data_IF_848922697304
#
_entry.id   IF_848922697304
#
_cell.length_a   1.000
_cell.length_b   1.000
_cell.length_c   1.000
_cell.angle_alpha   90.00
_cell.angle_beta   90.00
_cell.angle_gamma   90.00
#
_symmetry.space_group_name_H-M   'P 1'
#
loop_
_entity.id
_entity.type
_entity.pdbx_description
1 polymer ?
#
# COMPACT_ATOMS: atom_id res chain seq x y z
N UNK A 1 -5.02 15.13 -16.23
CA UNK A 1 -6.02 15.55 -14.78
C UNK A 1 -6.53 16.79 -14.29
N UNK A 2 -6.45 17.93 -15.23
CA UNK A 2 -6.63 19.13 -14.44
C UNK A 2 -8.14 19.07 -13.85
N UNK A 3 -8.88 18.72 -15.04
CA UNK A 3 -10.42 18.96 -15.30
C UNK A 3 -11.18 18.69 -13.81
N UNK A 4 -11.18 17.16 -13.67
CA UNK A 4 -10.53 16.16 -12.24
C UNK A 4 -10.55 16.85 -11.25
N UNK A 5 -9.41 17.42 -10.93
CA UNK A 5 -9.12 18.03 -9.84
C UNK A 5 -9.68 19.30 -9.47
N UNK A 6 -10.29 20.11 -10.41
CA UNK A 6 -11.40 21.68 -10.87
C UNK A 6 -12.55 20.98 -9.53
N UNK A 7 -12.77 19.90 -10.16
CA UNK A 7 -14.73 19.57 -9.61
C UNK A 7 -13.98 18.88 -8.10
N UNK A 8 -13.28 18.00 -8.27
CA UNK A 8 -12.79 17.73 -7.17
C UNK A 8 -12.43 18.75 -5.75
N UNK A 9 -11.69 19.34 -6.10
CA UNK A 9 -11.96 20.36 -5.06
C UNK A 9 -12.95 21.21 -5.19
N UNK A 10 -14.00 21.44 -6.12
CA UNK A 10 -14.78 22.19 -5.13
C UNK A 10 -15.95 22.25 -4.22
N UNK A 11 -16.62 22.89 -3.39
CA UNK A 11 -16.98 22.49 -2.42
C UNK A 11 -17.99 21.63 -2.39
N UNK A 12 -18.50 20.53 -1.60
CA UNK A 12 -19.80 19.58 -1.64
C UNK A 12 -21.13 20.03 -1.93
N UNK A 13 -21.47 21.42 -1.72
CA UNK A 13 -22.50 22.35 -1.67
C UNK A 13 -22.82 22.88 -3.19
N UNK A 14 -21.90 22.41 -4.04
CA UNK A 14 -21.54 23.15 -5.44
C UNK A 14 -21.29 21.94 -6.81
N UNK A 15 -21.49 20.30 -6.12
CA UNK A 15 -21.42 19.76 -6.55
C UNK A 15 -22.40 19.26 -7.56
N UNK A 16 -21.98 19.23 -9.17
CA UNK A 16 -22.94 18.87 -10.03
C UNK A 16 -22.49 18.01 -10.74
N UNK A 17 -23.53 17.10 -10.68
CA UNK A 17 -23.38 15.39 -11.60
C UNK A 17 -22.85 15.60 -13.05
N UNK A 18 -23.48 16.41 -13.70
CA UNK A 18 -23.33 16.45 -14.95
C UNK A 18 -22.14 17.34 -15.46
N UNK A 19 -21.71 18.42 -14.72
CA UNK A 19 -20.11 18.57 -14.97
C UNK A 19 -19.33 17.56 -14.18
N UNK A 20 -18.98 16.62 -12.97
CA UNK A 20 -18.21 16.18 -12.79
C UNK A 20 -18.24 14.92 -13.86
N UNK A 21 -19.40 14.31 -13.78
CA UNK A 21 -19.51 13.35 -15.09
C UNK A 21 -18.19 13.78 -16.49
N UNK A 22 -19.08 15.35 -16.90
CA UNK A 22 -17.94 15.46 -18.00
C UNK A 22 -16.63 15.87 -17.95
N UNK A 23 -16.01 16.19 -16.22
CA UNK A 23 -14.18 16.20 -16.30
C UNK A 23 -13.89 15.06 -16.42
N UNK A 24 -14.68 14.09 -15.68
CA UNK A 24 -14.31 12.89 -15.68
C UNK A 24 -13.57 12.13 -16.97
N UNK A 25 -15.12 12.62 -17.72
CA UNK A 25 -15.06 11.34 -19.19
C UNK A 25 -13.89 12.22 -20.16
N UNK A 26 -13.92 13.60 -20.16
CA UNK A 26 -12.53 14.50 -20.91
C UNK A 26 -11.67 14.08 -20.38
N UNK A 27 -10.52 14.26 -19.30
CA UNK A 27 -9.51 14.01 -18.56
C UNK A 27 -9.08 12.45 -19.06
N UNK A 28 -10.24 11.28 -18.58
CA UNK A 28 -10.11 10.17 -19.09
C UNK A 28 -9.56 10.11 -20.42
N UNK A 29 -10.87 10.66 -21.29
CA UNK A 29 -10.19 10.41 -22.79
C UNK A 29 -9.04 10.68 -23.23
N UNK A 30 -8.85 11.92 -22.67
CA UNK A 30 -7.29 12.45 -23.27
C UNK A 30 -6.41 11.69 -22.44
N UNK A 31 -6.43 11.29 -21.42
CA UNK A 31 -4.97 10.12 -21.15
C UNK A 31 -5.05 8.81 -21.55
N UNK A 32 -6.54 8.09 -21.55
CA UNK A 32 -6.23 6.68 -21.70
C UNK A 32 -6.63 6.34 -23.14
N UNK A 33 -6.30 5.67 -23.72
CA UNK A 33 -6.90 4.77 -25.30
C UNK A 33 -8.02 3.93 -25.19
N UNK A 34 -8.97 4.15 -26.10
CA UNK A 34 -10.50 3.15 -26.29
C UNK A 34 -11.50 2.82 -25.44
N UNK A 35 -11.06 4.23 -24.86
CA UNK A 35 -12.24 4.98 -23.71
C UNK A 35 -13.59 5.29 -24.53
N UNK A 36 -14.77 4.92 -24.49
CA UNK A 36 -15.67 5.25 -25.10
C UNK A 36 -16.52 6.05 -24.11
N UNK A 37 -17.67 6.73 -24.43
CA UNK A 37 -18.37 7.82 -23.55
C UNK A 37 -19.34 7.11 -22.39
N UNK A 38 -18.80 7.70 -21.17
CA UNK A 38 -19.19 7.32 -20.09
C UNK A 38 -20.11 8.73 -19.06
N UNK A 39 -20.73 9.16 -20.18
CA UNK A 39 -21.19 10.49 -19.70
C UNK A 39 -22.57 10.20 -19.21
N UNK A 40 -23.11 9.56 -20.22
CA UNK A 40 -24.54 8.89 -20.01
C UNK A 40 -24.87 7.49 -19.30
N UNK A 41 -25.63 7.83 -18.23
CA UNK A 41 -26.20 6.97 -17.64
C UNK A 41 -26.60 5.69 -18.05
N UNK A 42 -27.40 5.71 -19.26
CA UNK A 42 -27.80 4.80 -19.93
C UNK A 42 -27.11 4.08 -20.97
N UNK A 43 -25.82 3.84 -21.07
CA UNK A 43 -24.92 3.35 -21.59
C UNK A 43 -24.12 3.32 -20.34
N UNK A 44 -23.93 1.68 -19.85
CA UNK A 44 -22.97 1.41 -19.13
C UNK A 44 -22.34 0.81 -20.36
N UNK A 45 -21.03 1.61 -20.49
CA UNK A 45 -19.72 0.70 -21.12
C UNK A 45 -19.66 -0.27 -21.17
N UNK A 46 -19.28 -1.62 -21.92
CA UNK A 46 -18.35 -2.32 -21.65
C UNK A 46 -17.43 -2.25 -21.71
N UNK A 47 -16.70 -0.99 -21.07
CA UNK A 47 -15.70 -0.60 -20.71
C UNK A 47 -15.38 -1.04 -18.92
N UNK A 48 -13.83 -1.23 -18.55
CA UNK A 48 -13.76 -1.70 -17.45
C UNK A 48 -13.93 -1.22 -16.08
N UNK A 49 -14.89 0.00 -16.01
CA UNK A 49 -15.21 0.54 -14.94
C UNK A 49 -16.39 1.26 -15.43
N UNK A 50 -16.87 2.02 -14.30
CA UNK A 50 -18.12 3.09 -14.18
C UNK A 50 -17.82 3.99 -13.29
N UNK A 51 -18.31 5.34 -13.49
CA UNK A 51 -18.47 6.43 -12.26
C UNK A 51 -19.83 6.70 -11.75
N UNK A 52 -19.76 6.59 -10.74
CA UNK A 52 -20.30 7.18 -9.38
C UNK A 52 -20.13 8.16 -9.16
N UNK A 53 -21.33 9.09 -9.35
CA UNK A 53 -21.44 10.42 -8.29
C UNK A 53 -22.29 10.21 -7.25
N UNK A 54 -22.22 10.37 -6.07
CA UNK A 54 -23.29 10.40 -4.94
C UNK A 54 -23.14 11.85 -3.87
N UNK A 55 -24.23 12.72 -4.27
CA UNK A 55 -24.54 13.95 -3.90
C UNK A 55 -25.48 14.21 -2.89
N UNK A 56 -25.89 12.82 -2.14
CA UNK A 56 -26.86 13.07 -1.28
C UNK A 56 -26.60 13.83 0.15
N UNK A 57 -28.02 14.55 0.31
CA UNK A 57 -28.01 15.25 1.47
C UNK A 57 -28.59 14.97 2.85
N UNK A 58 -29.35 13.65 2.48
CA UNK A 58 -29.65 12.92 3.45
C UNK A 58 -28.76 12.68 5.17
N UNK A 59 -29.82 12.99 5.93
CA UNK A 59 -29.22 12.47 7.38
C UNK A 59 -28.49 10.95 6.72
N UNK A 60 -27.34 10.96 7.46
CA UNK A 60 -26.59 9.98 7.39
C UNK A 60 -26.16 9.69 5.77
N UNK A 61 -26.04 10.00 4.76
CA UNK A 61 -25.43 9.91 3.13
C UNK A 61 -24.55 10.40 3.39
N UNK A 62 -23.17 9.63 2.94
CA UNK A 62 -21.79 10.02 2.60
C UNK A 62 -21.75 10.06 1.39
N UNK A 63 -21.41 11.43 0.57
CA UNK A 63 -21.30 11.95 -0.42
C UNK A 63 -19.69 11.57 -0.97
N UNK A 64 -19.12 11.37 -2.31
CA UNK A 64 -18.46 10.52 -3.00
C UNK A 64 -18.56 10.99 -4.23
N UNK A 65 -17.63 10.69 -4.90
CA UNK A 65 -16.82 10.24 -6.30
C UNK A 65 -15.97 8.73 -6.69
N UNK A 66 -16.87 8.08 -7.24
CA UNK A 66 -15.92 6.90 -7.23
C UNK A 66 -15.81 6.13 -8.80
N UNK A 67 -14.94 6.00 -9.00
CA UNK A 67 -14.93 5.05 -10.17
C UNK A 67 -14.64 3.75 -9.69
N UNK A 68 -15.71 3.02 -10.24
CA UNK A 68 -15.67 1.32 -9.75
C UNK A 68 -15.69 -0.03 -10.85
N UNK A 69 -15.49 -0.92 -10.63
CA UNK A 69 -16.15 -1.81 -11.41
C UNK A 69 -17.62 -1.61 -12.12
N UNK A 70 -17.68 -2.37 -13.55
CA UNK A 70 -18.63 -1.83 -14.28
C UNK A 70 -20.10 -2.81 -14.50
N UNK A 71 -20.26 -3.98 -13.39
CA UNK A 71 -21.23 -4.63 -13.18
C UNK A 71 -21.65 -4.02 -12.08
N UNK A 72 -21.39 -2.92 -10.83
CA UNK A 72 -22.23 -2.90 -9.52
C UNK A 72 -23.06 -2.32 -9.90
N UNK A 73 -24.44 -2.75 -8.67
CA UNK A 73 -25.23 -2.14 -8.29
C UNK A 73 -25.49 -0.33 -8.30
N UNK A 74 -26.47 0.32 -8.56
CA UNK A 74 -26.88 1.46 -7.92
C UNK A 74 -26.50 1.75 -6.73
N UNK A 75 -26.51 1.12 -5.51
CA UNK A 75 -26.40 1.05 -4.57
C UNK A 75 -25.73 -0.12 -3.77
N UNK A 76 -25.17 0.14 -2.66
CA UNK A 76 -24.57 -0.86 -1.81
C UNK A 76 -23.00 -0.97 -1.63
N UNK A 77 -22.22 -1.87 -0.97
CA UNK A 77 -20.87 -2.35 -1.21
C UNK A 77 -20.71 -2.69 -2.20
N UNK A 78 -19.60 -1.64 -3.24
CA UNK A 78 -19.11 -2.57 -4.30
C UNK A 78 -18.45 -3.55 -4.09
N UNK A 79 -18.27 -4.81 -5.30
CA UNK A 79 -16.91 -5.41 -5.63
C UNK A 79 -15.61 -4.92 -5.70
N UNK A 80 -14.49 -5.41 -5.61
CA UNK A 80 -13.32 -5.21 -6.35
C UNK A 80 -12.50 -4.12 -5.85
N UNK A 81 -11.97 -3.19 -7.09
CA UNK A 81 -10.92 -2.20 -6.45
C UNK A 81 -11.70 -0.77 -6.88
N UNK A 82 -11.37 -0.12 -6.36
CA UNK A 82 -12.38 1.32 -6.97
C UNK A 82 -11.20 2.38 -6.19
N UNK A 83 -11.17 3.20 -6.68
CA UNK A 83 -10.97 5.62 -6.76
C UNK A 83 -12.19 5.44 -6.59
N UNK A 84 -11.97 6.61 -5.07
CA UNK A 84 -12.98 7.17 -4.16
C UNK A 84 -13.02 8.38 -4.17
N UNK A 85 -13.73 9.77 -4.27
CA UNK A 85 -13.20 10.81 -3.38
C UNK A 85 -14.13 11.18 -2.55
N UNK A 86 -13.66 11.37 -1.60
CA UNK A 86 -14.80 12.01 -0.47
C UNK A 86 -14.17 13.49 -0.05
N UNK A 87 -15.82 14.41 -0.16
CA UNK A 87 -14.95 15.47 0.63
C UNK A 87 -15.23 15.79 1.93
N UNK A 88 -14.38 16.88 2.43
CA UNK A 88 -14.51 16.77 3.73
C UNK A 88 -15.93 17.17 4.43
N UNK A 89 -15.99 16.57 5.77
CA UNK A 89 -17.21 16.80 6.32
C UNK A 89 -18.27 18.23 6.47
N UNK A 90 -17.27 19.16 6.86
CA UNK A 90 -17.42 20.62 7.05
C UNK A 90 -16.55 21.61 5.73
N UNK A 91 -15.80 22.15 5.78
CA UNK A 91 -15.01 22.46 4.92
C UNK A 91 -13.05 21.77 4.68
N UNK A 92 -12.59 21.99 3.37
CA UNK A 92 -11.65 21.74 3.52
C UNK A 92 -11.25 21.01 1.95
N UNK A 93 -9.96 20.36 1.85
CA UNK A 93 -9.77 19.43 0.67
C UNK A 93 -10.43 18.07 0.76
N UNK A 94 -10.35 17.71 -0.45
CA UNK A 94 -11.01 16.11 -0.21
C UNK A 94 -9.84 15.00 0.08
N UNK A 95 -10.72 14.21 0.59
CA UNK A 95 -9.68 12.55 0.94
C UNK A 95 -9.95 11.88 -0.46
N UNK A 96 -8.48 11.50 -1.10
CA UNK A 96 -8.15 10.76 -2.40
C UNK A 96 -8.27 9.71 -2.00
N UNK A 97 -8.45 8.74 -2.69
CA UNK A 97 -8.75 7.11 -1.65
C UNK A 97 -8.68 5.70 -2.61
N UNK A 98 -7.62 4.99 -2.23
CA UNK A 98 -8.19 3.82 -3.14
C UNK A 98 -9.64 2.66 -2.27
N UNK A 99 -10.00 2.12 -2.51
CA UNK A 99 -10.80 1.48 -1.94
C UNK A 99 -10.79 -0.21 -2.91
N UNK A 100 -11.29 -1.39 -1.35
CA UNK A 100 -11.96 -2.31 -1.96
C UNK A 100 -13.10 -2.75 -1.55
N UNK A 101 -13.70 -3.32 -1.97
CA UNK A 101 -15.25 -3.76 -2.24
C UNK A 101 -15.70 -4.92 -1.54
N UNK A 102 -16.55 -5.27 -0.52
CA UNK A 102 -16.67 -6.54 0.45
C UNK A 102 -17.59 -6.96 -0.69
N UNK A 103 -18.50 -6.90 -1.19
CA UNK A 103 -19.39 -7.77 -2.24
C UNK A 103 -18.82 -8.95 -3.28
N UNK A 104 -18.68 -9.95 -3.29
CA UNK A 104 -18.68 -10.78 -4.40
C UNK A 104 -17.05 -11.00 -4.57
N UNK A 105 -16.52 -11.96 -5.19
CA UNK A 105 -15.42 -12.23 -5.92
C UNK A 105 -14.81 -11.39 -6.87
N UNK A 106 -14.54 -10.67 -7.17
CA UNK A 106 -13.92 -9.90 -8.32
C UNK A 106 -13.02 -10.00 -9.00
N UNK A 107 -12.81 -9.75 -10.17
CA UNK A 107 -11.40 -9.98 -10.98
C UNK A 107 -10.39 -9.31 -10.05
N UNK A 108 -10.68 -8.53 -9.77
CA UNK A 108 -9.30 -7.21 -8.99
C UNK A 108 -9.30 -8.26 -7.69
N UNK A 109 -9.60 -9.19 -7.25
CA UNK A 109 -9.31 -9.63 -5.72
C UNK A 109 -7.67 -10.55 -5.82
N UNK A 110 -7.73 -11.17 -6.96
CA UNK A 110 -6.67 -11.91 -7.20
C UNK A 110 -5.25 -10.49 -7.48
N UNK A 111 -5.70 -9.54 -7.64
CA UNK A 111 -4.77 -8.33 -8.15
C UNK A 111 -4.41 -7.60 -6.91
N UNK A 112 -5.01 -7.62 -5.90
CA UNK A 112 -5.13 -6.77 -4.94
C UNK A 112 -4.54 -7.46 -3.57
N UNK A 113 -4.51 -9.30 -3.68
CA UNK A 113 -3.68 -9.88 -3.26
C UNK A 113 -2.64 -10.05 -3.27
N UNK A 114 -1.97 -9.43 -4.77
CA UNK A 114 -0.99 -9.43 -4.78
C UNK A 114 -0.01 -8.74 -3.94
N UNK A 115 1.22 -9.33 -3.58
CA UNK A 115 2.46 -8.46 -2.39
C UNK A 115 2.90 -7.15 -3.65
N UNK A 116 2.99 -7.26 -4.47
CA UNK A 116 3.14 -6.29 -5.61
C UNK A 116 2.03 -5.38 -5.79
N UNK A 117 0.93 -5.07 -5.44
CA UNK A 117 0.02 -4.22 -5.46
C UNK A 117 0.41 -3.36 -4.58
N UNK A 118 0.24 -4.53 -3.34
CA UNK A 118 0.20 -3.79 -1.83
C UNK A 118 1.56 -3.11 -1.69
N UNK A 119 2.89 -3.22 -2.52
CA UNK A 119 4.10 -2.67 -1.99
C UNK A 119 4.10 -1.10 -2.89
N UNK A 120 3.55 -1.32 -4.13
CA UNK A 120 3.15 0.17 -4.87
C UNK A 120 2.38 0.73 -4.25
N UNK A 121 1.09 0.60 -3.50
CA UNK A 121 0.50 1.09 -2.90
C UNK A 121 1.45 2.09 -2.06
N UNK A 122 2.03 1.31 -1.18
CA UNK A 122 3.00 1.71 0.04
C UNK A 122 3.79 2.74 -0.37
N UNK A 123 4.85 2.43 -1.81
CA UNK A 123 5.43 3.28 -2.10
C UNK A 123 4.81 4.69 -2.85
N UNK A 124 3.83 4.47 -3.48
CA UNK A 124 3.24 5.57 -4.06
C UNK A 124 2.57 6.82 -2.58
N UNK A 125 2.38 6.01 -1.33
CA UNK A 125 1.89 6.76 -0.35
C UNK A 125 3.18 7.84 0.48
N UNK A 126 4.29 6.66 0.33
CA UNK A 126 5.24 7.31 0.75
C UNK A 126 5.94 8.08 -0.27
N UNK A 127 5.79 8.34 -1.17
CA UNK A 127 6.63 9.19 -2.37
C UNK A 127 5.74 10.86 -2.10
N UNK A 128 4.12 10.02 -1.94
CA UNK A 128 3.33 11.55 -1.61
C UNK A 128 3.14 12.10 -0.25
N UNK A 129 3.63 11.43 0.32
CA UNK A 129 3.89 12.20 1.56
C UNK A 129 5.18 13.04 2.10
N UNK A 130 6.35 12.57 0.79
CA UNK A 130 7.56 13.06 1.09
C UNK A 130 7.94 14.57 -0.15
N UNK A 131 6.68 14.68 -0.81
CA UNK A 131 6.37 15.76 -1.52
C UNK A 131 6.47 17.02 -0.99
N UNK A 132 6.67 18.67 -1.72
CA UNK A 132 6.20 19.69 -0.78
C UNK A 132 5.19 19.83 -0.74
N UNK A 133 4.45 20.34 0.29
CA UNK A 133 3.22 19.95 1.35
C UNK A 133 2.43 19.29 0.48
N UNK A 134 2.96 17.97 0.88
CA UNK A 134 2.90 16.28 0.52
C UNK A 134 1.50 16.14 0.87
N UNK A 135 1.28 16.54 2.55
CA UNK A 135 0.15 16.10 3.36
C UNK A 135 0.42 14.71 4.00
N UNK A 136 -0.72 13.93 4.33
CA UNK A 136 -0.50 12.49 4.81
C UNK A 136 -1.15 11.73 3.95
N UNK A 137 -0.27 10.72 3.58
CA UNK A 137 -0.65 9.64 2.51
C UNK A 137 -0.85 8.53 3.88
N UNK A 138 -1.45 7.42 3.76
CA UNK A 138 -1.62 5.96 3.88
C UNK A 138 -1.61 5.15 3.33
N UNK A 139 -1.31 3.71 3.15
CA UNK A 139 -1.70 2.71 2.68
C UNK A 139 -1.34 1.50 3.63
N UNK A 140 -2.84 0.52 3.55
CA UNK A 140 -2.74 -0.58 4.44
C UNK A 140 -2.00 -1.85 4.34
N UNK A 141 -1.47 -2.79 4.93
CA UNK A 141 -0.76 -3.70 4.94
C UNK A 141 -0.68 -4.91 3.70
N UNK A 142 -1.99 -5.07 3.91
CA UNK A 142 -3.23 -6.03 3.58
C UNK A 142 -4.42 -5.37 2.93
N UNK A 143 -3.95 -5.24 1.45
CA UNK A 143 -5.63 -4.16 0.76
C UNK A 143 -6.80 -5.04 1.06
N UNK A 144 -6.80 -6.46 0.78
CA UNK A 144 -8.16 -6.44 1.18
C UNK A 144 -8.46 -7.66 2.34
N UNK A 145 -7.52 -7.39 3.16
CA UNK A 145 -8.32 -7.41 5.05
C UNK A 145 -8.85 -6.57 5.08
N UNK A 146 -10.28 -6.43 5.48
CA UNK A 146 -11.52 -5.97 5.42
C UNK A 146 -11.72 -5.70 7.26
N UNK A 147 -11.32 -6.66 8.09
CA UNK A 147 -11.22 -7.04 9.33
C UNK A 147 -10.33 -5.87 9.97
N UNK A 148 -9.17 -5.58 9.04
CA UNK A 148 -8.03 -4.63 10.18
C UNK A 148 -8.63 -3.24 9.88
N UNK A 149 -8.81 -2.90 11.51
CA UNK A 149 -9.19 -1.50 11.49
C UNK A 149 -7.95 -0.27 11.14
N UNK A 150 -8.54 0.76 10.83
CA UNK A 150 -7.38 1.65 10.62
C UNK A 150 -6.89 2.15 11.97
N UNK A 151 -5.66 2.33 12.05
CA UNK A 151 -4.67 2.66 13.48
C UNK A 151 -5.23 3.96 13.74
N UNK A 152 -5.54 3.80 14.92
CA UNK A 152 -5.73 5.30 15.48
C UNK A 152 -5.09 6.35 15.13
N UNK A 153 -4.23 6.97 15.23
CA UNK A 153 -3.03 7.50 14.57
C UNK A 153 -3.21 8.32 13.17
N UNK A 154 -3.92 6.94 12.65
CA UNK A 154 -4.64 7.67 11.43
C UNK A 154 -5.60 8.06 11.02
N UNK A 155 -6.74 7.75 12.12
CA UNK A 155 -7.87 7.86 12.02
C UNK A 155 -7.98 9.58 12.79
N UNK A 156 -7.28 9.77 13.69
CA UNK A 156 -7.10 11.23 13.93
C UNK A 156 -6.39 12.17 13.09
N UNK A 157 -5.45 11.95 12.39
CA UNK A 157 -5.32 12.72 11.27
C UNK A 157 -6.03 12.80 9.80
N UNK A 158 -7.19 11.70 9.91
CA UNK A 158 -8.46 11.84 8.97
C UNK A 158 -9.61 12.29 9.44
N UNK A 159 -9.47 12.83 10.73
CA UNK A 159 -10.65 13.13 11.36
C UNK A 159 -11.74 14.55 10.50
N UNK A 160 -10.27 15.30 9.78
CA UNK A 160 -11.76 15.78 8.42
C UNK A 160 -12.67 15.35 7.75
N UNK A 161 -12.56 14.10 7.61
CA UNK A 161 -13.03 13.00 7.12
C UNK A 161 -14.05 12.03 7.46
N UNK A 162 -14.55 12.06 9.23
CA UNK A 162 -14.84 11.28 9.83
C UNK A 162 -16.24 10.45 9.73
N UNK A 163 -17.18 10.96 9.48
CA UNK A 163 -18.11 10.65 8.66
C UNK A 163 -18.06 9.69 7.37
N UNK A 164 -17.01 9.83 6.61
CA UNK A 164 -16.65 9.22 5.70
C UNK A 164 -15.89 8.10 5.81
N UNK A 165 -15.08 7.85 7.19
CA UNK A 165 -14.08 7.06 7.73
C UNK A 165 -15.18 5.75 8.71
N UNK A 166 -16.18 6.16 9.22
CA UNK A 166 -17.19 5.85 9.68
C UNK A 166 -18.08 4.64 9.06
N UNK A 167 -18.23 5.32 7.77
CA UNK A 167 -18.68 4.10 6.51
C UNK A 167 -18.02 3.39 6.26
N UNK A 168 -16.98 3.86 5.73
CA UNK A 168 -16.37 2.94 4.77
C UNK A 168 -15.06 2.97 4.82
N UNK A 169 -14.61 3.37 6.39
CA UNK A 169 -13.28 3.33 7.13
C UNK A 169 -12.29 1.88 6.63
N UNK A 170 -13.05 0.60 6.79
CA UNK A 170 -12.69 -0.95 6.45
C UNK A 170 -12.49 -1.04 5.26
N UNK A 171 -13.43 -0.47 4.37
CA UNK A 171 -12.88 -0.91 2.67
C UNK A 171 -11.79 0.35 2.18
N UNK A 172 -10.93 1.28 2.69
CA UNK A 172 -10.30 1.83 2.30
C UNK A 172 -8.68 1.18 2.43
N UNK A 173 -8.04 0.86 1.62
CA UNK A 173 -6.65 0.52 1.15
C UNK A 173 -5.61 1.21 1.41
N UNK A 174 -5.69 2.92 1.14
CA UNK A 174 -5.03 3.57 0.40
C UNK A 174 -5.61 5.05 0.47
N UNK A 175 -4.68 5.88 0.82
CA UNK A 175 -5.06 7.37 0.70
C UNK A 175 -4.22 9.06 0.91
N UNK A 176 -4.72 9.49 0.30
CA UNK A 176 -3.91 10.71 0.60
C UNK A 176 -4.84 12.17 0.94
N UNK A 177 -4.61 12.54 2.20
CA UNK A 177 -5.00 13.86 2.70
C UNK A 177 -4.18 14.45 2.41
N UNK A 178 -4.61 15.79 1.82
CA UNK A 178 -4.28 16.99 1.60
C UNK A 178 -3.68 17.81 2.58
N UNK A 179 -2.51 18.67 2.81
CA UNK A 179 -2.64 19.73 3.48
C UNK A 179 -3.70 21.14 3.77
N UNK A 180 -4.11 21.25 2.06
CA UNK A 180 -5.45 22.16 2.69
C UNK A 180 -4.80 23.66 2.38
N UNK A 181 -3.31 24.21 2.13
CA UNK A 181 -3.02 25.34 2.42
C UNK A 181 -3.35 25.80 1.03
N UNK A 182 -3.53 25.22 0.11
CA UNK A 182 -4.12 26.01 -1.44
C UNK A 182 -2.46 26.86 -2.16
N UNK A 183 -1.68 26.28 -1.63
CA UNK A 183 -0.33 26.92 -2.31
C UNK A 183 -0.26 25.96 -3.43
N UNK A 184 0.54 26.21 -4.98
CA UNK A 184 0.92 25.58 -5.99
C UNK A 184 1.66 24.06 -5.64
N UNK A 185 2.47 24.16 -4.30
CA UNK A 185 3.15 22.86 -3.77
C UNK A 185 1.37 22.02 -3.59
N UNK A 186 0.73 22.47 -2.82
CA UNK A 186 -0.45 21.86 -2.51
C UNK A 186 -1.36 21.32 -3.42
N UNK A 187 -1.31 21.85 -4.30
CA UNK A 187 -2.42 21.54 -5.76
C UNK A 187 -1.68 20.90 -6.23
N UNK A 188 0.04 20.84 -6.48
CA UNK A 188 0.72 19.89 -7.85
C UNK A 188 0.42 18.56 -6.94
N UNK A 189 0.49 17.95 -5.64
CA UNK A 189 0.64 16.95 -4.64
C UNK A 189 -1.23 16.07 -4.82
N UNK A 190 -1.79 17.01 -4.62
CA UNK A 190 -3.30 17.03 -5.14
C UNK A 190 -3.32 16.07 -6.37
N UNK A 191 -3.00 16.89 -7.76
CA UNK A 191 -2.86 16.50 -9.12
C UNK A 191 -2.14 14.98 -9.35
N UNK A 192 -1.11 15.08 -8.49
CA UNK A 192 -0.32 13.91 -8.35
C UNK A 192 -0.65 12.68 -7.80
N UNK A 193 -1.34 12.78 -6.94
CA UNK A 193 -2.82 12.00 -6.18
C UNK A 193 -3.50 11.47 -6.81
N UNK A 194 -4.62 11.99 -7.61
CA UNK A 194 -5.51 12.17 -8.42
C UNK A 194 -4.72 11.28 -9.33
N UNK A 195 -3.71 11.85 -9.65
CA UNK A 195 -3.84 11.17 -11.17
C UNK A 195 -2.92 9.71 -11.08
N UNK A 196 -2.17 9.38 -10.12
CA UNK A 196 -1.43 7.97 -9.41
C UNK A 196 -2.40 6.67 -9.13
N UNK A 197 -3.40 7.32 -8.63
CA UNK A 197 -4.35 6.71 -7.99
C UNK A 197 -5.25 5.93 -9.08
N UNK A 198 -5.69 7.19 -10.39
CA UNK A 198 -6.51 6.73 -11.56
C UNK A 198 -5.81 6.27 -12.04
N UNK A 199 -4.11 6.17 -12.25
CA UNK A 199 -3.39 5.36 -13.21
C UNK A 199 -3.40 4.34 -12.53
N UNK A 200 -3.06 3.64 -11.49
CA UNK A 200 -3.06 2.59 -10.73
C UNK A 200 -4.45 1.49 -11.20
N UNK A 201 -5.87 2.48 -10.48
CA UNK A 201 -6.89 1.69 -11.15
C UNK A 201 -6.74 1.09 -12.67
N UNK A 202 -6.77 2.28 -13.35
CA UNK A 202 -6.53 1.67 -15.06
C UNK A 202 -5.47 0.50 -15.50
N UNK A 203 -4.25 0.74 -14.68
CA UNK A 203 -3.68 -0.52 -15.32
C UNK A 203 -3.69 -1.58 -14.88
N UNK A 204 -4.39 -2.01 -13.58
CA UNK A 204 -5.07 -3.29 -13.12
C UNK A 204 -6.12 -3.87 -14.05
N UNK A 205 -6.83 -2.55 -14.51
CA UNK A 205 -7.77 -3.04 -15.98
C UNK A 205 -7.30 -3.85 -16.80
N UNK A 206 -6.10 -3.38 -17.46
CA UNK A 206 -5.47 -3.44 -18.00
C UNK A 206 -5.71 -2.36 -19.34
N UNK A 207 -6.16 -1.17 -18.66
CA UNK A 207 -6.60 0.48 -19.63
C UNK A 207 -4.90 0.79 -20.20
N UNK A 208 -4.97 0.62 -21.43
CA UNK A 208 -3.53 1.16 -22.06
C UNK A 208 -3.54 3.27 -21.74
N UNK A 209 -2.49 3.31 -21.50
CA UNK A 209 -2.25 5.05 -21.47
C UNK A 209 -2.26 5.26 -23.06
N UNK A 210 -2.35 6.54 -23.34
CA UNK A 210 -1.87 7.17 -24.65
C UNK A 210 -0.90 7.33 -24.92
N UNK A 211 0.31 7.53 -26.11
CA UNK A 211 1.64 7.71 -26.12
C UNK A 211 2.08 9.10 -25.27
N UNK A 212 1.31 10.58 -25.79
CA UNK A 212 1.22 11.34 -25.03
C UNK A 212 1.23 11.46 -23.55
N UNK A 213 0.57 10.65 -23.17
CA UNK A 213 0.34 10.29 -21.33
C UNK A 213 2.05 9.25 -20.64
N UNK A 214 2.25 8.68 -21.90
CA UNK A 214 2.77 7.26 -21.51
C UNK A 214 4.27 8.19 -20.69
N UNK A 215 5.14 9.10 -21.48
CA UNK A 215 6.66 9.46 -20.93
C UNK A 215 6.18 9.94 -19.49
N UNK A 216 5.20 11.09 -18.98
CA UNK A 216 4.90 11.60 -17.77
C UNK A 216 4.45 10.46 -16.93
N UNK A 217 3.87 9.32 -17.37
CA UNK A 217 3.34 8.34 -16.52
C UNK A 217 4.82 7.52 -15.97
N UNK A 218 5.78 7.41 -17.05
CA UNK A 218 6.48 6.43 -16.93
C UNK A 218 7.68 7.20 -16.00
N UNK A 219 7.84 8.73 -16.02
CA UNK A 219 8.46 9.75 -15.13
C UNK A 219 8.18 9.98 -13.74
N UNK A 220 6.78 9.80 -13.49
CA UNK A 220 6.35 9.45 -11.99
C UNK A 220 6.35 8.60 -11.65
N UNK A 221 5.65 7.01 -12.65
CA UNK A 221 6.31 5.75 -11.62
C UNK A 221 8.07 5.59 -11.31
N UNK A 222 9.06 6.21 -12.49
CA UNK A 222 10.11 6.34 -11.34
C UNK A 222 10.39 6.43 -10.04
N UNK A 223 10.06 8.02 -9.84
CA UNK A 223 9.95 8.48 -8.63
C UNK A 223 8.99 7.43 -7.41
N UNK A 224 7.53 7.03 -7.82
CA UNK A 224 7.29 6.51 -6.52
C UNK A 224 7.97 4.89 -6.23
N UNK A 225 8.53 4.84 -7.61
CA UNK A 225 9.34 3.57 -7.31
C UNK A 225 10.60 3.45 -6.96
N UNK A 226 11.25 4.36 -6.13
CA UNK A 226 12.41 4.85 -5.70
C UNK A 226 12.02 4.57 -4.41
N UNK A 227 10.55 4.50 -3.86
CA UNK A 227 10.48 4.64 -2.39
C UNK A 227 9.97 3.17 -2.38
N UNK A 228 9.81 1.93 -3.34
CA UNK A 228 9.51 0.22 -3.09
C UNK A 228 10.42 0.15 -2.04
N UNK A 229 11.64 0.40 -1.91
CA UNK A 229 12.76 -0.16 -1.32
C UNK A 229 13.03 0.80 -0.11
N UNK A 230 12.64 1.40 0.76
CA UNK A 230 13.14 2.92 0.98
C UNK A 230 14.39 2.29 1.63
N UNK A 231 15.29 2.80 1.90
CA UNK A 231 16.80 2.85 2.20
C UNK A 231 16.62 2.37 3.64
N UNK A 232 17.31 1.22 4.53
CA UNK A 232 16.88 0.55 5.36
C UNK A 232 18.26 1.21 5.76
N UNK A 233 18.63 1.71 7.09
CA UNK A 233 19.91 2.15 7.81
C UNK A 233 20.21 1.39 9.08
N UNK A 234 21.70 1.01 8.90
CA UNK A 234 22.21 -0.04 10.09
C UNK A 234 21.29 0.38 11.33
N UNK A 235 21.67 1.82 11.69
CA UNK A 235 21.61 2.37 12.83
C UNK A 235 19.36 2.11 13.42
N UNK A 236 18.65 2.47 12.41
CA UNK A 236 17.56 1.76 12.51
C UNK A 236 16.92 0.15 13.01
N UNK A 237 17.79 -0.14 11.66
CA UNK A 237 17.56 -1.50 12.48
C UNK A 237 18.32 -2.00 13.92
N UNK A 238 19.23 -1.29 14.47
CA UNK A 238 19.56 -1.78 15.21
C UNK A 238 19.50 -1.15 16.83
N UNK A 239 18.20 -0.31 16.60
CA UNK A 239 17.59 0.31 17.51
C UNK A 239 15.93 -0.33 17.13
N UNK A 240 15.45 -0.63 16.37
CA UNK A 240 14.50 -1.92 16.65
C UNK A 240 15.08 -2.77 17.20
N UNK A 241 15.76 -3.65 16.95
CA UNK A 241 16.90 -4.51 17.62
C UNK A 241 16.29 -4.85 19.32
N UNK A 242 17.45 -3.24 20.07
CA UNK A 242 17.04 -3.05 21.03
C UNK A 242 15.62 -3.09 22.01
N UNK A 243 14.65 -2.81 21.06
CA UNK A 243 13.44 -2.48 21.45
C UNK A 243 12.51 -3.52 20.86
N UNK A 244 12.58 -4.51 20.15
CA UNK A 244 11.89 -5.57 19.85
C UNK A 244 12.42 -6.70 19.63
N UNK A 245 13.65 -7.09 19.78
CA UNK A 245 14.51 -8.75 20.36
C UNK A 245 14.69 -8.78 18.86
N UNK A 246 13.72 -9.05 17.97
CA UNK A 246 13.89 -9.61 16.37
C UNK A 246 13.53 -8.68 15.38
N UNK A 247 14.05 -8.65 14.08
CA UNK A 247 14.15 -7.56 13.43
C UNK A 247 14.19 -9.09 11.98
N UNK A 248 12.66 -8.94 10.87
CA UNK A 248 13.10 -9.42 9.70
C UNK A 248 13.51 -8.68 8.86
N UNK A 249 14.67 -8.69 8.00
CA UNK A 249 14.73 -8.12 6.62
C UNK A 249 14.24 -9.20 5.51
N UNK A 250 13.12 -7.99 4.48
CA UNK A 250 12.19 -8.54 3.90
C UNK A 250 12.73 -7.51 2.73
N UNK A 251 12.84 -7.96 1.50
CA UNK A 251 13.37 -7.74 -0.02
C UNK A 251 13.74 -8.78 -1.11
N UNK A 252 13.64 -8.16 -2.36
CA UNK A 252 14.34 -9.24 -3.51
C UNK A 252 16.13 -9.73 -3.23
N UNK A 253 16.11 -10.64 -3.97
CA UNK A 253 17.56 -10.71 -4.17
C UNK A 253 18.90 -9.66 -4.41
N UNK A 254 19.42 -9.52 -3.57
CA UNK A 254 20.94 -8.86 -4.27
C UNK A 254 20.91 -7.53 -3.35
N UNK A 255 19.58 -7.52 -2.45
CA UNK A 255 19.61 -5.43 -1.93
C UNK A 255 20.14 -5.44 -0.59
N UNK A 256 21.58 -6.42 -0.45
CA UNK A 256 22.41 -6.20 0.70
C UNK A 256 21.72 -6.82 1.62
N UNK A 257 20.65 -7.25 1.99
CA UNK A 257 20.22 -7.68 3.28
C UNK A 257 20.95 -8.52 3.95
N UNK A 258 21.40 -9.56 3.96
CA UNK A 258 22.92 -10.38 4.22
C UNK A 258 24.07 -9.22 4.59
N UNK A 259 24.40 -8.81 4.01
CA UNK A 259 25.29 -7.48 4.11
C UNK A 259 25.36 -6.27 5.65
N UNK A 260 23.94 -6.04 5.32
CA UNK A 260 23.40 -5.36 6.17
C UNK A 260 23.19 -6.44 8.04
N UNK A 261 22.88 -6.96 7.78
CA UNK A 261 22.48 -8.26 8.85
C UNK A 261 24.19 -8.33 9.23
N UNK A 262 25.38 -8.61 8.61
CA UNK A 262 26.67 -9.23 9.01
C UNK A 262 27.61 -7.64 9.39
N UNK A 263 26.82 -5.69 8.97
CA UNK A 263 27.54 -5.28 10.02
C UNK A 263 26.80 -5.14 10.67
N UNK A 264 25.61 -4.98 11.06
CA UNK A 264 25.28 -4.95 12.93
C UNK A 264 25.88 -6.19 13.26
N UNK A 265 26.22 -7.32 12.80
CA UNK A 265 26.62 -8.57 13.85
C UNK A 265 27.91 -7.56 14.41
N UNK A 266 29.17 -7.14 13.43
CA UNK A 266 30.40 -6.85 13.39
C UNK A 266 30.59 -5.11 14.67
N UNK A 267 29.68 -5.06 13.98
CA UNK A 267 29.74 -3.11 14.32
C UNK A 267 28.67 -2.63 15.51
N UNK A 268 27.49 -3.33 15.93
CA UNK A 268 26.25 -3.63 17.04
C UNK A 268 27.03 -3.93 18.21
N UNK A 269 26.87 -5.41 17.84
CA UNK A 269 27.23 -6.60 18.34
C UNK A 269 28.66 -6.89 18.77
N UNK A 270 29.65 -6.25 17.84
CA UNK A 270 31.08 -6.45 18.23
C UNK A 270 31.52 -8.11 18.40
N UNK A 271 30.98 -8.53 16.86
CA UNK A 271 31.06 -10.27 16.56
C UNK A 271 30.43 -10.96 17.15
N UNK A 272 29.52 -10.61 18.00
CA UNK A 272 28.78 -11.44 18.97
C UNK A 272 27.77 -12.14 18.69
N UNK A 273 28.28 -13.27 17.57
CA UNK A 273 27.14 -14.08 17.12
C UNK A 273 27.70 -15.04 16.26
N UNK A 274 26.76 -15.49 15.36
CA UNK A 274 26.56 -16.58 14.03
C UNK A 274 25.91 -15.84 13.38
N UNK A 275 26.09 -16.36 11.60
CA UNK A 275 24.90 -16.09 10.50
C UNK A 275 25.07 -17.81 10.43
N UNK A 276 23.59 -18.30 10.56
CA UNK A 276 22.87 -19.25 10.00
C UNK A 276 21.97 -19.15 9.02
N UNK A 277 22.59 -20.51 7.93
CA UNK A 277 21.86 -20.42 6.97
C UNK A 277 21.01 -21.91 7.07
N UNK A 278 19.73 -21.25 7.12
CA UNK A 278 18.17 -22.27 6.65
C UNK A 278 18.27 -23.13 5.59
N UNK A 279 18.14 -24.02 4.95
CA UNK A 279 18.26 -25.15 3.76
C UNK A 279 17.40 -26.00 4.46
N UNK A 280 16.64 -27.01 2.54
CA UNK A 280 15.64 -27.97 3.33
C UNK A 280 16.59 -29.45 4.42
N UNK A 281 17.63 -29.51 4.61
CA UNK A 281 18.57 -29.74 5.27
C UNK A 281 18.64 -29.56 6.90
N UNK A 282 17.78 -28.93 7.02
CA UNK A 282 18.00 -28.02 8.63
C UNK A 282 17.32 -28.74 9.62
N UNK A 283 17.56 -29.76 10.20
CA UNK A 283 16.80 -30.29 10.95
C UNK A 283 16.21 -29.88 12.60
N UNK A 284 15.88 -29.95 13.36
CA UNK A 284 16.02 -29.60 14.90
C UNK A 284 16.99 -30.06 15.66
N UNK A 285 17.65 -30.79 15.32
CA UNK A 285 19.01 -31.55 16.16
C UNK A 285 20.68 -30.55 15.59
N UNK A 286 20.16 -30.35 14.31
CA UNK A 286 20.63 -29.62 13.77
C UNK A 286 21.48 -27.70 14.21
N UNK A 287 19.91 -27.18 14.23
CA UNK A 287 19.39 -26.06 14.81
C UNK A 287 19.31 -25.75 16.67
N UNK A 288 18.21 -26.74 17.17
CA UNK A 288 18.24 -26.27 18.77
C UNK A 288 19.27 -27.43 19.52
N UNK A 289 19.32 -28.91 19.32
CA UNK A 289 20.31 -30.08 19.62
C UNK A 289 19.19 -31.36 19.45
N UNK A 290 20.61 -32.43 20.02
CA UNK A 290 19.89 -33.67 19.65
C UNK A 290 20.66 -34.78 20.03
N UNK A 291 20.43 -35.63 19.86
CA UNK A 291 21.48 -37.02 19.76
C UNK A 291 22.49 -36.73 18.61
N UNK A 292 23.81 -37.09 19.04
CA UNK A 292 24.79 -37.01 17.21
C UNK A 292 25.90 -38.24 17.60
N UNK A 293 25.99 -38.70 16.65
CA UNK A 293 26.85 -40.05 16.68
C UNK A 293 28.15 -39.22 17.03
N UNK A 294 28.88 -39.99 18.04
CA UNK A 294 30.14 -39.81 18.39
C UNK A 294 30.88 -40.52 18.16
N UNK A 295 32.39 -40.68 17.60
CA UNK A 295 33.57 -42.00 17.39
C UNK A 295 34.07 -41.65 18.83
N UNK A 296 33.96 -43.09 19.27
CA UNK A 296 34.97 -43.30 20.34
C UNK A 296 36.40 -43.80 19.91
N UNK A 297 37.44 -43.13 20.26
CA UNK A 297 39.01 -43.96 19.71
C UNK A 297 39.12 -45.07 20.52
N UNK A 298 38.05 -45.76 21.27
CA UNK A 298 38.55 -46.97 21.82
C UNK A 298 37.58 -47.90 21.62
N UNK A 299 36.80 -48.01 20.61
CA UNK A 299 35.90 -49.11 19.88
C UNK A 299 35.05 -49.05 18.54
N UNK A 300 35.21 -49.82 18.22
CA UNK A 300 34.13 -49.75 16.69
C UNK A 300 33.00 -49.56 16.47
N UNK A 301 32.54 -48.76 17.43
CA UNK A 301 30.49 -48.41 17.42
C UNK A 301 30.34 -46.75 17.34
N UNK A 302 29.08 -46.52 16.91
CA UNK A 302 28.93 -45.31 17.05
C UNK A 302 27.93 -45.24 18.22
N UNK A 303 28.59 -44.58 19.13
CA UNK A 303 27.84 -43.89 20.19
C UNK A 303 27.18 -42.65 20.19
N UNK A 304 26.18 -42.36 20.53
CA UNK A 304 25.32 -41.47 20.52
C UNK A 304 25.39 -40.56 21.98
N UNK A 305 25.27 -39.36 21.55
CA UNK A 305 25.49 -38.34 23.05
C UNK A 305 24.62 -37.66 22.49
N UNK A 306 24.09 -36.59 23.93
CA UNK A 306 23.47 -35.19 23.47
C UNK A 306 24.58 -34.25 22.99
N UNK A 307 23.97 -33.23 22.13
CA UNK A 307 24.91 -32.50 21.39
C UNK A 307 24.36 -30.91 21.35
N UNK A 308 24.70 -29.85 21.59
CA UNK A 308 24.04 -28.85 21.28
C UNK A 308 23.98 -28.35 19.83
N UNK A 309 22.84 -27.70 19.01
CA UNK A 309 22.51 -26.79 18.36
C UNK A 309 23.39 -25.69 18.09
N UNK A 310 22.78 -25.27 16.47
CA UNK A 310 23.65 -23.74 16.58
C UNK A 310 22.55 -22.56 17.96
N UNK A 311 21.38 -22.74 18.32
CA UNK A 311 20.69 -21.67 19.11
C UNK A 311 21.05 -22.57 20.47
N UNK A 312 21.22 -23.48 21.22
CA UNK A 312 21.84 -23.79 22.12
C UNK A 312 23.14 -23.46 22.40
N UNK A 313 24.12 -23.18 21.14
CA UNK A 313 25.81 -22.98 21.62
C UNK A 313 25.77 -21.40 21.87
N UNK A 314 24.62 -20.99 20.71
CA UNK A 314 24.70 -19.12 21.05
C UNK A 314 24.02 -18.76 22.21
N UNK A 315 23.28 -19.54 22.89
CA UNK A 315 22.30 -19.44 24.38
C UNK A 315 23.87 -19.72 25.90
N UNK A 316 25.14 -20.70 25.61
CA UNK A 316 25.73 -21.21 26.21
C UNK A 316 26.79 -19.74 25.67
N UNK A 317 27.30 -19.35 24.80
CA UNK A 317 28.36 -18.79 24.58
C UNK A 317 27.46 -17.19 25.32
N UNK A 318 26.26 -16.44 25.21
CA UNK A 318 25.93 -15.67 25.24
C UNK A 318 25.60 -15.68 27.04
N UNK A 319 25.16 -16.50 27.52
CA UNK A 319 25.67 -17.04 29.37
C UNK A 319 26.93 -17.45 30.43
N UNK A 320 28.09 -17.13 29.20
CA UNK A 320 29.19 -16.94 29.72
C UNK A 320 30.13 -15.86 29.72
N UNK A 321 29.44 -14.72 29.70
CA UNK A 321 29.87 -13.43 29.68
C UNK A 321 29.36 -12.50 30.65
#
# INVERSE_FOLDING_TARGET
MQKILEVVNTPRAQWDEQSIRKAFSEDIKTRYARIKDFENKRQPDESRFQLRVNSDTKAGAVPYIALIAPDQDTSGPYGGMSFVVFPADESGPPLICMGVGTQSIAPDDRTLGRPGHARQCRAITHWLTSLPDGGFAWAKREPVNTDEKLPLAVKDLLQPWAKSLEKYGQVLYACHAPVGSGTQADLQARELAVTVFIDLFMDERGVERKNTAESAALATRAQWMAHLLPPVERKDVGAMLQTRRFVVLEGPPGTGKTRLAEQLLQVDFEGHGQVIQFHAGTTYESFVGGLRPVTDASDQGFRFAPGGGHLLRAIQAAAAK
#
